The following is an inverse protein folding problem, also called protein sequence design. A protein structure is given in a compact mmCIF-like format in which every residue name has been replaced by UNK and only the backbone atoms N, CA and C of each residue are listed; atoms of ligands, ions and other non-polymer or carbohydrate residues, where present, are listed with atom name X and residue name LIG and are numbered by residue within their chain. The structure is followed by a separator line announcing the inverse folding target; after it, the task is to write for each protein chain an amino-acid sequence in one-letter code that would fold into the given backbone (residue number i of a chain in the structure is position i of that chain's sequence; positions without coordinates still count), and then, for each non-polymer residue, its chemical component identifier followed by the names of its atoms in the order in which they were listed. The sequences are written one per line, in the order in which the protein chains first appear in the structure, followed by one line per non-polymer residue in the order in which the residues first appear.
data_IF_014809506370
#
_entry.id   IF_014809506370
#
_cell.length_a   1.000
_cell.length_b   1.000
_cell.length_c   1.000
_cell.angle_alpha   90.00
_cell.angle_beta   90.00
_cell.angle_gamma   90.00
#
_symmetry.space_group_name_H-M   'P 1'
#
loop_
_entity.id
_entity.type
_entity.pdbx_description
1 polymer ?
#
# COMPACT_ATOMS: atom_id res chain seq x y z
N UNK A 1 -1.29 40.89 12.07
CA UNK A 1 -1.88 39.93 12.67
C UNK A 1 -1.26 38.82 11.59
N UNK A 2 -1.54 37.43 12.12
CA UNK A 2 -0.96 36.01 11.93
C UNK A 2 -2.11 35.54 11.30
N UNK A 3 -2.08 35.00 9.72
CA UNK A 3 -3.47 34.38 9.44
C UNK A 3 -3.68 32.85 10.25
N UNK A 4 -4.36 32.58 10.55
CA UNK A 4 -4.92 31.12 10.89
C UNK A 4 -5.27 30.61 10.04
N UNK A 5 -4.51 29.77 9.64
CA UNK A 5 -4.84 28.62 7.97
C UNK A 5 -4.80 27.35 8.94
N UNK A 6 -6.40 26.99 9.25
CA UNK A 6 -6.51 25.96 9.97
C UNK A 6 -6.84 24.58 8.71
N UNK A 7 -6.22 23.41 8.93
CA UNK A 7 -5.98 22.20 7.80
C UNK A 7 -7.59 22.04 7.57
N UNK A 8 -7.89 21.70 6.51
CA UNK A 8 -9.81 21.66 6.32
C UNK A 8 -10.30 20.11 6.96
N UNK A 9 -9.68 19.42 7.94
CA UNK A 9 -9.79 18.14 8.35
C UNK A 9 -10.35 17.05 7.44
N UNK A 10 -10.19 16.89 6.32
CA UNK A 10 -10.61 16.27 5.40
C UNK A 10 -8.90 15.18 4.85
N UNK A 11 -8.79 14.52 5.59
CA UNK A 11 -7.34 13.86 5.25
C UNK A 11 -7.88 12.12 4.73
N UNK A 12 -8.36 12.02 3.96
CA UNK A 12 -8.07 11.02 3.07
C UNK A 12 -7.73 10.64 2.89
N UNK A 13 -6.79 9.26 3.43
CA UNK A 13 -5.57 8.70 2.82
C UNK A 13 -5.88 7.38 2.42
N UNK A 14 -5.06 6.91 1.25
CA UNK A 14 -4.99 5.87 0.57
C UNK A 14 -3.65 5.30 1.13
N UNK A 15 -4.00 3.72 1.62
CA UNK A 15 -2.68 3.38 1.90
C UNK A 15 -2.18 2.22 1.07
N UNK A 16 -0.89 1.75 0.37
CA UNK A 16 -0.09 1.45 -0.05
C UNK A 16 0.33 0.02 0.32
N UNK A 17 0.31 -1.18 0.32
CA UNK A 17 1.44 -2.53 0.91
C UNK A 17 1.66 -2.91 -0.60
N UNK A 18 3.30 -2.90 -0.26
CA UNK A 18 4.31 -3.42 -1.80
C UNK A 18 5.44 -4.24 -1.41
N UNK A 19 5.90 -5.38 -2.18
CA UNK A 19 6.67 -6.17 -1.99
C UNK A 19 7.88 -5.62 -2.95
N UNK A 20 8.97 -5.60 -2.54
CA UNK A 20 10.24 -5.63 -3.97
C UNK A 20 10.81 -6.70 -4.01
N UNK A 21 10.57 -7.37 -5.23
CA UNK A 21 11.68 -8.38 -5.96
C UNK A 21 12.95 -8.26 -5.99
N UNK A 22 13.97 -8.39 -4.87
CA UNK A 22 15.20 -8.25 -4.85
C UNK A 22 16.28 -8.77 -6.16
N UNK A 23 15.22 -9.76 -6.90
CA UNK A 23 16.83 -9.71 -7.99
C UNK A 23 16.08 -9.20 -9.29
N UNK A 24 14.93 -8.82 -9.29
CA UNK A 24 14.75 -7.77 -11.01
C UNK A 24 14.22 -6.19 -10.44
N UNK A 25 14.45 -5.97 -8.86
CA UNK A 25 14.22 -4.79 -8.69
C UNK A 25 12.26 -4.65 -9.07
N UNK A 26 11.57 -5.30 -9.44
CA UNK A 26 10.15 -5.09 -9.90
C UNK A 26 9.90 -5.14 -8.32
N UNK A 27 8.41 -4.02 -8.30
CA UNK A 27 7.42 -3.61 -7.05
C UNK A 27 6.26 -4.10 -7.64
N UNK A 28 5.79 -5.33 -6.52
CA UNK A 28 4.25 -5.48 -6.78
C UNK A 28 3.65 -4.62 -5.65
N UNK A 29 2.48 -4.17 -5.89
CA UNK A 29 1.89 -3.58 -4.53
C UNK A 29 0.10 -3.47 -4.67
N UNK A 30 -0.59 -3.29 -3.68
CA UNK A 30 -2.36 -3.42 -3.34
C UNK A 30 -2.44 -1.99 -2.64
N UNK A 31 -3.70 -1.62 -3.01
CA UNK A 31 -3.73 -0.44 -2.34
C UNK A 31 -5.61 -0.62 -1.47
N UNK A 32 -5.81 0.20 -0.97
CA UNK A 32 -7.17 0.62 -0.11
C UNK A 32 -7.37 1.77 1.07
N UNK A 33 -8.12 1.84 0.57
CA UNK A 33 -8.72 3.09 2.25
C UNK A 33 -8.38 3.08 3.13
N UNK A 34 -7.73 1.98 4.20
CA UNK A 34 -7.48 1.95 5.10
C UNK A 34 -6.31 1.19 5.73
N UNK A 35 -5.81 1.52 6.75
CA UNK A 35 -4.31 0.94 7.40
C UNK A 35 -4.67 -0.12 7.83
N UNK A 36 -5.10 -1.62 7.04
CA UNK A 36 -5.57 -2.16 7.95
C UNK A 36 -4.18 -3.53 7.51
N UNK A 37 -4.61 -4.73 8.41
CA UNK A 37 -3.72 -6.37 7.70
C UNK A 37 -3.94 -6.32 6.56
N UNK A 38 -5.62 -6.30 6.68
CA UNK A 38 -6.27 -6.55 5.41
C UNK A 38 -5.06 -6.24 3.83
N UNK A 39 -4.23 -5.22 3.98
CA UNK A 39 -3.82 -4.41 2.79
C UNK A 39 -2.37 -5.79 2.86
N UNK A 40 -2.04 -6.34 3.93
CA UNK A 40 -1.16 -7.16 3.89
C UNK A 40 -1.51 -8.45 3.24
N UNK A 41 -2.42 -9.40 3.72
CA UNK A 41 -3.24 -10.11 3.28
C UNK A 41 -3.31 -10.23 2.09
N UNK A 42 -3.87 -9.18 1.59
CA UNK A 42 -3.94 -9.16 -0.16
C UNK A 42 -3.03 -8.85 -0.63
N UNK A 43 -1.49 -7.89 -0.60
CA UNK A 43 -0.45 -8.50 -1.09
C UNK A 43 0.41 -10.05 -1.00
N UNK A 44 0.08 -10.92 0.12
CA UNK A 44 0.25 -11.77 -0.14
C UNK A 44 -0.48 -13.09 -1.02
N UNK A 45 -1.74 -12.51 -0.96
CA UNK A 45 -2.62 -12.95 -2.56
C UNK A 45 -2.22 -12.65 -3.39
N UNK A 46 -2.00 -11.82 -3.67
CA UNK A 46 -1.47 -10.84 -5.33
C UNK A 46 -0.37 -11.76 -5.51
N UNK A 47 0.76 -11.89 -4.71
CA UNK A 47 2.32 -12.40 -4.27
C UNK A 47 2.07 -13.71 -4.84
N UNK A 48 0.99 -14.48 -4.28
CA UNK A 48 0.65 -15.77 -4.04
C UNK A 48 0.42 -16.49 -5.93
N UNK A 49 -0.33 -15.15 -6.57
CA UNK A 49 -0.95 -15.15 -7.77
C UNK A 49 -0.29 -14.93 -8.96
N UNK A 50 0.62 -14.14 -8.44
CA UNK A 50 2.05 -13.68 -9.75
C UNK A 50 2.84 -14.55 -9.74
N UNK A 51 3.65 -14.93 -8.43
CA UNK A 51 4.68 -15.60 -8.53
C UNK A 51 4.50 -17.11 -8.58
N UNK A 52 3.24 -17.88 -9.09
CA UNK A 52 3.23 -19.19 -8.89
C UNK A 52 3.82 -20.51 -8.79
N UNK A 53 5.12 -20.26 -9.16
CA UNK A 53 6.28 -20.99 -9.23
C UNK A 53 7.40 -20.95 -8.08
N UNK A 54 7.56 -19.91 -7.23
CA UNK A 54 8.38 -19.93 -6.35
C UNK A 54 8.17 -20.71 -5.52
N UNK A 55 9.36 -21.23 -4.65
CA UNK A 55 9.69 -21.94 -3.69
C UNK A 55 9.63 -21.65 -2.69
#
# INVERSE_FOLDING_TARGET
QQKRVVTPGLNEKYYLAGALHSGTGKVSYVGGNSKSSVLFISLLKHLKGTYRRAK
#
